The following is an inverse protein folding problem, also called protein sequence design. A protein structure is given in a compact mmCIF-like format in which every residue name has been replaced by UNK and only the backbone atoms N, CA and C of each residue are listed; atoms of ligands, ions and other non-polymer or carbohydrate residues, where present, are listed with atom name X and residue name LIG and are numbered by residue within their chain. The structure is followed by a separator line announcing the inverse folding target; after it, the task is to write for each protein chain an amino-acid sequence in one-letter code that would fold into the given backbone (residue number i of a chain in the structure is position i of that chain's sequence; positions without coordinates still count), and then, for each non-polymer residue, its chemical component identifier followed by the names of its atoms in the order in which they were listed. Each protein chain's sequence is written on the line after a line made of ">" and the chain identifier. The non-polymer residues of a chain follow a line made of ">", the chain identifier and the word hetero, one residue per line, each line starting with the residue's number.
data_IF_745193366085
#
_entry.id   IF_745193366085
#
_cell.length_a   1.000
_cell.length_b   1.000
_cell.length_c   1.000
_cell.angle_alpha   90.00
_cell.angle_beta   90.00
_cell.angle_gamma   90.00
#
_symmetry.space_group_name_H-M   'P 1'
#
loop_
_entity.id
_entity.type
_entity.pdbx_description
1 polymer ?
#
# COMPACT_ATOMS: atom_id res chain seq x y z
N UNK A 1 73.49 -5.17 45.75
CA UNK A 1 74.83 -6.13 45.64
C UNK A 1 73.84 -7.66 45.57
N UNK A 2 74.36 -8.20 44.54
CA UNK A 2 73.95 -9.99 44.49
C UNK A 2 72.47 -10.16 43.84
N UNK A 3 72.24 -10.04 42.18
CA UNK A 3 71.47 -10.70 42.11
C UNK A 3 71.14 -12.24 42.16
N UNK A 4 69.89 -12.82 42.42
CA UNK A 4 69.82 -14.13 42.38
C UNK A 4 68.47 -14.54 41.27
N UNK A 5 68.55 -15.42 40.04
CA UNK A 5 68.26 -15.52 39.30
C UNK A 5 67.51 -16.88 39.24
N UNK A 6 66.36 -17.33 39.42
CA UNK A 6 65.43 -18.27 39.54
C UNK A 6 64.39 -18.52 38.24
N UNK A 7 65.49 -19.44 37.47
CA UNK A 7 64.54 -20.39 36.35
C UNK A 7 63.48 -20.93 37.08
N UNK A 8 62.02 -20.83 36.56
CA UNK A 8 61.33 -22.16 36.78
C UNK A 8 61.10 -22.59 35.24
N UNK A 9 61.10 -23.96 35.36
CA UNK A 9 60.54 -24.50 34.41
C UNK A 9 59.06 -24.93 33.80
N UNK A 10 58.60 -24.52 32.61
CA UNK A 10 57.24 -24.51 31.95
C UNK A 10 57.33 -25.60 31.89
N UNK A 11 56.31 -26.95 32.33
CA UNK A 11 55.79 -28.32 32.45
C UNK A 11 54.49 -27.96 31.34
N UNK A 12 54.63 -28.16 29.77
CA UNK A 12 53.76 -27.68 29.20
C UNK A 12 52.86 -29.23 29.33
N UNK A 13 51.24 -29.83 29.89
CA UNK A 13 50.97 -30.51 29.93
C UNK A 13 49.92 -30.40 28.76
N UNK A 14 49.88 -31.28 27.91
CA UNK A 14 49.32 -31.41 27.12
C UNK A 14 47.93 -32.00 27.05
N UNK A 15 46.62 -31.19 27.42
CA UNK A 15 45.34 -31.79 27.66
C UNK A 15 44.76 -32.00 26.17
N UNK A 16 45.20 -33.23 26.12
CA UNK A 16 44.15 -34.17 24.72
C UNK A 16 42.83 -33.97 25.31
N UNK A 17 42.01 -33.12 25.09
CA UNK A 17 40.47 -32.94 24.70
C UNK A 17 40.02 -33.74 23.51
N UNK A 18 39.17 -35.20 24.32
CA UNK A 18 38.42 -36.45 23.29
C UNK A 18 37.43 -35.38 23.14
N UNK A 19 37.10 -34.51 21.85
CA UNK A 19 35.47 -34.60 21.54
C UNK A 19 34.84 -35.86 21.21
N UNK A 20 34.09 -36.04 22.12
CA UNK A 20 33.05 -37.34 21.53
C UNK A 20 32.43 -36.84 20.74
N UNK A 21 32.29 -37.29 19.49
CA UNK A 21 31.06 -36.47 18.45
C UNK A 21 30.41 -37.77 18.55
N UNK A 22 29.45 -37.16 18.78
CA UNK A 22 27.75 -37.59 18.81
C UNK A 22 27.65 -38.31 17.71
N UNK A 23 27.50 -38.78 16.95
CA UNK A 23 27.19 -39.04 15.45
C UNK A 23 25.74 -39.90 16.01
N UNK A 24 24.86 -38.59 15.70
CA UNK A 24 22.97 -38.63 15.50
C UNK A 24 23.19 -38.89 13.87
N UNK A 25 23.62 -39.63 13.36
CA UNK A 25 23.10 -40.25 11.91
C UNK A 25 21.43 -40.41 12.12
N UNK A 26 20.57 -39.54 12.37
CA UNK A 26 19.30 -40.07 11.81
C UNK A 26 19.89 -39.14 10.58
N UNK A 27 18.94 -40.20 9.33
CA UNK A 27 19.23 -40.47 8.12
C UNK A 27 18.27 -38.61 7.64
N UNK A 28 18.31 -37.71 7.32
CA UNK A 28 17.65 -36.31 7.09
C UNK A 28 17.34 -37.28 6.08
N UNK A 29 15.57 -36.38 5.31
CA UNK A 29 15.11 -36.33 4.48
C UNK A 29 15.43 -35.20 3.34
N UNK A 30 16.43 -35.52 2.40
CA UNK A 30 17.42 -34.33 1.76
C UNK A 30 15.54 -33.38 1.16
N UNK A 31 15.78 -32.17 1.09
CA UNK A 31 14.67 -31.43 0.07
C UNK A 31 15.17 -31.06 -1.01
N UNK A 32 14.84 -30.75 -2.25
CA UNK A 32 15.08 -29.69 -3.10
C UNK A 32 14.51 -28.58 -2.39
N UNK A 33 15.86 -27.34 -2.56
CA UNK A 33 15.49 -26.49 -2.36
C UNK A 33 15.67 -25.68 -3.86
N UNK A 34 15.30 -24.56 -4.23
CA UNK A 34 15.77 -23.38 -5.28
C UNK A 34 15.90 -22.30 -5.13
N UNK A 35 17.03 -21.51 -5.77
CA UNK A 35 17.92 -20.18 -5.41
C UNK A 35 16.95 -19.33 -6.05
N UNK A 36 16.30 -18.20 -4.99
CA UNK A 36 15.81 -17.16 -4.16
C UNK A 36 16.52 -16.02 -4.64
N UNK A 37 17.31 -15.64 -5.69
CA UNK A 37 17.84 -14.21 -5.84
C UNK A 37 17.42 -13.23 -5.48
N UNK A 38 15.91 -12.80 -5.79
CA UNK A 38 15.74 -11.46 -5.61
C UNK A 38 14.62 -11.74 -4.39
N UNK A 39 14.53 -12.41 -3.77
CA UNK A 39 14.59 -12.46 -2.15
C UNK A 39 12.32 -12.16 -2.48
N UNK A 40 11.89 -12.72 -2.86
CA UNK A 40 10.27 -12.49 -4.00
C UNK A 40 9.90 -13.71 -2.70
N UNK A 41 10.50 -14.95 -2.28
CA UNK A 41 10.07 -16.05 -2.02
C UNK A 41 9.54 -17.25 -2.85
N UNK A 42 9.81 -17.02 -4.70
CA UNK A 42 9.54 -17.88 -5.10
C UNK A 42 11.04 -18.32 -5.83
N UNK A 43 11.14 -19.94 -6.37
CA UNK A 43 13.20 -20.02 -6.66
C UNK A 43 13.01 -20.38 -8.15
N UNK A 44 14.30 -20.27 -8.55
CA UNK A 44 14.54 -20.75 -9.92
C UNK A 44 14.43 -21.93 -9.93
N UNK A 45 13.53 -22.33 -10.91
CA UNK A 45 13.74 -23.88 -11.58
C UNK A 45 14.86 -24.46 -11.79
N UNK A 46 15.71 -23.84 -12.80
CA UNK A 46 17.06 -23.73 -12.74
C UNK A 46 17.74 -23.93 -12.54
N UNK A 47 18.18 -23.21 -11.35
CA UNK A 47 19.34 -23.19 -9.94
C UNK A 47 18.47 -23.91 -8.62
N UNK A 48 19.09 -25.36 -8.18
CA UNK A 48 18.24 -25.92 -7.34
C UNK A 48 19.72 -26.65 -6.76
N UNK A 49 19.44 -26.86 -5.20
CA UNK A 49 20.17 -28.01 -4.34
C UNK A 49 19.31 -28.49 -3.42
N UNK A 50 20.06 -30.33 -2.93
CA UNK A 50 19.60 -30.22 -1.96
C UNK A 50 20.53 -30.23 -0.61
N UNK A 51 19.26 -30.17 0.33
CA UNK A 51 19.95 -29.94 1.76
C UNK A 51 18.59 -30.61 2.43
N UNK A 52 19.17 -30.78 3.83
CA UNK A 52 18.51 -31.27 5.01
C UNK A 52 17.71 -30.17 5.75
N UNK A 53 18.32 -29.02 5.12
CA UNK A 53 18.27 -27.65 6.35
C UNK A 53 17.80 -26.88 4.73
N UNK A 54 16.94 -25.78 4.75
CA UNK A 54 16.91 -24.62 3.90
C UNK A 54 18.56 -23.84 3.59
N UNK A 55 18.82 -23.95 2.88
CA UNK A 55 20.01 -23.40 2.45
C UNK A 55 19.73 -21.38 2.54
N UNK A 56 20.46 -20.67 2.95
CA UNK A 56 20.09 -19.03 2.97
C UNK A 56 19.91 -18.27 1.31
N UNK A 57 19.21 -17.98 0.83
CA UNK A 57 18.57 -17.23 -0.16
C UNK A 57 18.56 -18.82 -0.99
N UNK A 58 17.14 -19.65 -0.75
CA UNK A 58 16.41 -20.70 -1.35
C UNK A 58 15.19 -21.34 -0.96
N UNK A 59 14.18 -21.57 -1.35
CA UNK A 59 13.05 -21.72 -1.11
C UNK A 59 12.71 -22.64 -1.57
N UNK A 60 11.43 -23.38 -0.94
CA UNK A 60 10.87 -24.74 -1.42
C UNK A 60 10.22 -24.40 -2.74
N UNK A 61 9.92 -23.36 -3.47
CA UNK A 61 9.23 -22.82 -4.42
C UNK A 61 9.91 -23.06 -5.47
N UNK A 62 9.01 -23.54 -6.54
CA UNK A 62 10.01 -23.96 -8.11
C UNK A 62 9.72 -23.03 -8.92
N UNK A 63 8.48 -22.03 -8.84
CA UNK A 63 7.90 -21.17 -9.99
C UNK A 63 8.47 -19.97 -10.13
N UNK A 64 9.27 -19.83 -9.62
CA UNK A 64 10.12 -18.29 -10.47
C UNK A 64 10.33 -18.62 -11.89
N UNK A 65 10.36 -17.54 -12.75
CA UNK A 65 10.61 -18.12 -14.08
C UNK A 65 11.62 -17.01 -14.58
N UNK A 66 11.76 -15.75 -13.81
CA UNK A 66 12.30 -15.00 -13.38
C UNK A 66 13.81 -14.39 -12.79
N UNK A 67 14.42 -15.50 -11.95
CA UNK A 67 15.24 -15.20 -11.26
C UNK A 67 16.67 -14.31 -11.72
N UNK A 68 16.14 -13.36 -12.30
CA UNK A 68 17.53 -12.60 -12.85
C UNK A 68 17.76 -11.52 -11.72
N UNK A 69 18.57 -12.27 -10.97
CA UNK A 69 19.27 -11.19 -9.48
C UNK A 69 18.74 -9.72 -9.51
N UNK A 70 17.91 -9.72 -8.28
CA UNK A 70 17.97 -8.69 -7.56
C UNK A 70 16.93 -7.13 -8.72
N UNK A 71 15.57 -7.36 -8.85
CA UNK A 71 14.69 -6.40 -8.87
C UNK A 71 13.05 -7.13 -8.60
N UNK A 72 12.85 -6.68 -7.55
CA UNK A 72 11.30 -6.41 -7.66
C UNK A 72 11.09 -5.71 -9.00
N UNK A 73 10.20 -6.45 -9.52
CA UNK A 73 10.35 -6.59 -11.18
C UNK A 73 9.88 -4.65 -11.12
N UNK A 74 10.94 -3.45 -11.31
CA UNK A 74 10.35 -2.12 -11.53
C UNK A 74 9.26 -1.73 -11.75
N UNK A 75 8.55 -1.27 -11.08
CA UNK A 75 6.42 -1.44 -10.88
C UNK A 75 5.52 -2.21 -10.34
N UNK A 76 6.28 -3.33 -9.96
CA UNK A 76 5.34 -4.26 -8.88
C UNK A 76 4.76 -3.55 -7.54
N UNK A 77 3.43 -3.67 -7.60
CA UNK A 77 2.48 -3.25 -6.34
C UNK A 77 3.06 -3.86 -5.47
N UNK A 78 3.33 -3.64 -4.11
CA UNK A 78 3.57 -4.11 -2.79
C UNK A 78 2.94 -4.76 -2.04
N UNK A 79 2.50 -5.66 -2.31
CA UNK A 79 1.81 -7.15 -1.53
C UNK A 79 1.30 -6.33 0.12
N UNK A 80 2.12 -6.13 0.42
CA UNK A 80 2.12 -5.55 2.19
C UNK A 80 1.44 -4.42 2.07
N UNK A 81 1.07 -3.47 1.25
CA UNK A 81 0.07 -2.06 0.78
C UNK A 81 -1.13 -2.75 0.99
N UNK A 82 -1.57 -3.58 0.54
CA UNK A 82 -2.51 -4.23 0.57
C UNK A 82 -3.19 -4.80 2.50
N UNK A 83 -1.88 -4.63 3.05
CA UNK A 83 -2.49 -5.32 4.43
C UNK A 83 -3.55 -3.79 5.28
N UNK A 84 -3.22 -3.28 4.69
CA UNK A 84 -3.69 -1.61 5.15
C UNK A 84 -5.70 -1.41 4.73
N UNK A 85 -5.80 -2.06 4.47
CA UNK A 85 -7.33 -1.92 3.64
C UNK A 85 -7.77 -2.70 4.42
N UNK A 86 -8.81 -1.84 4.87
CA UNK A 86 -9.98 -2.63 5.90
C UNK A 86 -10.54 -3.89 5.41
N UNK A 87 -10.45 -5.09 6.18
CA UNK A 87 -11.00 -6.24 5.76
C UNK A 87 -12.14 -6.27 6.01
N UNK A 88 -12.61 -5.68 6.63
CA UNK A 88 -14.29 -5.73 6.57
C UNK A 88 -14.84 -5.25 5.92
N UNK A 89 -14.75 -4.30 4.71
CA UNK A 89 -15.07 -3.66 3.51
C UNK A 89 -14.91 -4.37 2.66
N UNK A 90 -13.32 -4.54 2.51
CA UNK A 90 -12.18 -4.40 1.27
C UNK A 90 -11.88 -6.22 1.06
N UNK A 91 -12.11 -7.40 0.31
CA UNK A 91 -11.14 -8.56 0.29
C UNK A 91 -10.43 -8.05 -1.02
N UNK A 92 -8.99 -8.51 -0.80
CA UNK A 92 -7.74 -8.28 -2.10
C UNK A 92 -7.66 -9.85 -2.60
N UNK A 93 -7.64 -10.22 -3.44
CA UNK A 93 -6.96 -11.58 -4.07
C UNK A 93 -6.13 -11.41 -4.95
N UNK A 94 -5.42 -12.38 -5.52
CA UNK A 94 -4.13 -12.81 -6.02
C UNK A 94 -4.02 -13.39 -7.18
N UNK A 95 -4.53 -13.68 -8.18
CA UNK A 95 -4.16 -14.63 -9.21
C UNK A 95 -3.15 -14.37 -10.39
N UNK A 96 -2.00 -14.88 -10.52
CA UNK A 96 -0.99 -14.45 -10.87
C UNK A 96 -0.63 -13.18 -11.63
N UNK A 97 -0.43 -12.46 -12.43
CA UNK A 97 -0.08 -11.22 -12.58
C UNK A 97 -1.29 -10.06 -12.36
N UNK A 98 -2.63 -10.59 -11.58
CA UNK A 98 -3.75 -9.78 -11.70
C UNK A 98 -3.86 -9.55 -9.96
N UNK A 99 -4.56 -8.52 -8.83
CA UNK A 99 -5.19 -8.18 -8.46
C UNK A 99 -6.70 -7.67 -8.47
N UNK A 100 -7.68 -8.76 -8.00
CA UNK A 100 -8.72 -8.25 -7.88
C UNK A 100 -8.90 -7.54 -6.06
N UNK A 101 -9.61 -6.16 -6.16
CA UNK A 101 -10.26 -5.82 -5.58
C UNK A 101 -11.73 -5.39 -5.10
N UNK A 102 -12.65 -6.44 -3.93
CA UNK A 102 -13.71 -6.06 -4.22
C UNK A 102 -13.76 -5.33 -2.59
N UNK A 103 -14.95 -4.47 -2.93
CA UNK A 103 -15.21 -4.11 -2.00
C UNK A 103 -17.05 -2.95 -1.59
N UNK A 104 -16.87 -3.85 -0.34
CA UNK A 104 -18.85 -3.08 -0.06
C UNK A 104 -19.12 -1.45 0.33
N UNK A 105 -18.23 -1.18 -0.08
CA UNK A 105 -18.13 0.90 -0.24
C UNK A 105 -18.24 1.07 1.06
N UNK A 106 -18.30 0.63 2.06
CA UNK A 106 -18.83 0.78 3.38
C UNK A 106 -17.55 2.04 4.24
N UNK A 107 -17.33 2.69 4.31
CA UNK A 107 -16.70 3.84 5.36
C UNK A 107 -16.12 2.95 6.84
N UNK A 108 -14.87 2.90 7.09
CA UNK A 108 -15.03 2.41 8.80
C UNK A 108 -14.47 3.61 9.85
N UNK A 109 -15.19 4.90 9.12
CA UNK A 109 -15.28 5.90 10.28
C UNK A 109 -16.38 6.58 10.63
N UNK A 110 -16.21 7.56 11.94
CA UNK A 110 -17.45 8.45 12.01
C UNK A 110 -17.88 9.29 11.07
N UNK A 111 -19.42 9.24 10.53
CA UNK A 111 -20.12 10.26 9.93
C UNK A 111 -20.80 10.42 10.48
N UNK A 112 -21.56 12.02 10.06
CA UNK A 112 -22.99 11.82 10.14
C UNK A 112 -24.01 11.43 8.58
N UNK A 113 -23.64 10.60 7.63
CA UNK A 113 -23.94 9.85 6.76
C UNK A 113 -24.31 8.47 7.25
N UNK A 114 -24.16 8.35 8.45
CA UNK A 114 -24.42 6.81 8.65
C UNK A 114 -26.14 7.02 9.36
N UNK A 115 -26.99 6.28 9.57
CA UNK A 115 -28.20 6.07 10.40
C UNK A 115 -27.58 6.09 11.56
N UNK A 116 -28.62 6.76 12.37
CA UNK A 116 -28.53 7.17 13.53
C UNK A 116 -28.50 6.53 14.48
N UNK A 117 -28.58 5.07 14.40
CA UNK A 117 -28.57 4.06 14.99
C UNK A 117 -27.03 3.02 14.89
N UNK A 118 -26.17 3.41 13.76
CA UNK A 118 -24.97 2.82 13.61
C UNK A 118 -24.58 3.41 14.86
N UNK A 119 -23.28 2.37 15.42
CA UNK A 119 -22.27 2.58 15.94
C UNK A 119 -21.21 4.67 15.75
N UNK A 120 -21.23 4.42 14.19
CA UNK A 120 -20.21 5.15 13.73
C UNK A 120 -21.18 6.57 13.56
N UNK A 121 -22.51 6.44 13.59
CA UNK A 121 -23.10 7.80 13.61
C UNK A 121 -22.50 9.12 14.44
N UNK A 122 -22.31 10.50 13.89
CA UNK A 122 -21.83 11.34 14.50
C UNK A 122 -23.12 12.44 14.18
N UNK A 123 -23.29 13.27 14.96
CA UNK A 123 -24.05 14.76 14.46
C UNK A 123 -23.06 15.53 13.49
N UNK A 124 -24.01 16.48 12.51
CA UNK A 124 -22.98 16.95 11.63
C UNK A 124 -21.73 17.50 11.91
N UNK A 125 -20.52 17.76 11.37
CA UNK A 125 -19.14 18.36 11.80
C UNK A 125 -19.11 18.72 10.33
N UNK A 126 -20.06 19.11 9.77
CA UNK A 126 -18.96 20.00 8.29
C UNK A 126 -19.52 21.67 8.48
N UNK A 127 -18.84 22.30 7.41
CA UNK A 127 -18.44 23.85 7.42
C UNK A 127 -20.38 24.58 7.02
N UNK A 128 -21.00 23.74 6.39
CA UNK A 128 -22.39 24.47 5.97
C UNK A 128 -23.27 22.80 5.99
N UNK A 129 -24.31 22.46 7.03
CA UNK A 129 -25.35 21.94 6.76
C UNK A 129 -25.83 22.04 5.63
N UNK A 130 -26.35 23.22 5.53
CA UNK A 130 -27.36 23.29 4.01
C UNK A 130 -26.74 22.60 3.17
N UNK A 131 -25.37 22.07 2.55
CA UNK A 131 -25.01 21.77 1.80
C UNK A 131 -24.98 20.44 1.35
N UNK A 132 -24.80 19.48 2.91
CA UNK A 132 -24.82 18.05 3.04
C UNK A 132 -26.09 17.56 2.09
N UNK A 133 -25.57 16.65 1.36
CA UNK A 133 -26.25 15.96 0.28
C UNK A 133 -27.06 14.84 1.04
N UNK A 134 -28.53 15.15 0.76
CA UNK A 134 -29.25 14.02 1.11
C UNK A 134 -29.12 12.41 1.40
N UNK A 135 -29.29 11.43 1.91
CA UNK A 135 -29.01 9.73 2.21
C UNK A 135 -28.62 9.59 3.87
N UNK A 136 -28.33 8.05 3.50
CA UNK A 136 -27.36 7.42 4.07
C UNK A 136 -26.67 6.33 3.30
N UNK A 137 -25.46 6.08 4.15
CA UNK A 137 -24.64 4.92 3.76
C UNK A 137 -25.31 3.59 4.06
N UNK A 138 -25.40 3.15 2.61
CA UNK A 138 -26.07 1.59 2.70
C UNK A 138 -24.42 0.80 1.82
N UNK A 139 -24.48 -0.31 2.41
CA UNK A 139 -23.67 -1.59 1.73
C UNK A 139 -24.03 -1.86 -0.05
N UNK A 140 -22.52 -1.27 -1.27
CA UNK A 140 -22.49 -1.14 -2.27
C UNK A 140 -22.04 -2.27 -2.57
N UNK A 141 -21.06 -2.27 -4.28
CA UNK A 141 -20.42 -3.67 -4.09
C UNK A 141 -19.50 -2.42 -5.46
N UNK A 142 -18.28 -2.81 -5.22
CA UNK A 142 -17.19 -1.93 -6.35
C UNK A 142 -16.03 -3.42 -6.31
N UNK A 143 -15.62 -3.52 -7.35
CA UNK A 143 -14.62 -4.80 -7.98
C UNK A 143 -14.06 -3.99 -8.71
N UNK A 144 -12.18 -3.26 -8.66
CA UNK A 144 -10.94 -3.17 -9.33
C UNK A 144 -10.17 -4.32 -9.85
N UNK A 145 -9.97 -4.97 -11.14
CA UNK A 145 -9.08 -5.88 -11.40
C UNK A 145 -7.67 -5.07 -12.02
N UNK A 146 -6.31 -5.24 -11.62
CA UNK A 146 -5.52 -4.67 -12.08
C UNK A 146 -4.58 -5.63 -12.34
N UNK A 147 -3.49 -4.87 -13.01
CA UNK A 147 -1.93 -5.89 -13.46
C UNK A 147 -1.56 -5.58 -11.55
N UNK A 148 -0.52 -6.73 -11.33
CA UNK A 148 0.31 -6.70 -10.26
C UNK A 148 1.29 -6.16 -10.05
N UNK A 149 1.64 -5.41 -11.51
CA UNK A 149 2.69 -4.64 -12.11
C UNK A 149 2.45 -3.99 -13.33
N UNK A 150 1.87 -2.76 -12.90
CA UNK A 150 1.15 -1.72 -13.32
C UNK A 150 2.18 -0.61 -14.24
N UNK A 151 2.28 -0.25 -15.42
CA UNK A 151 2.96 0.05 -16.42
C UNK A 151 2.18 1.60 -16.51
N UNK A 152 3.15 2.50 -16.89
CA UNK A 152 3.41 3.83 -17.36
C UNK A 152 2.90 3.47 -18.72
N UNK A 153 1.38 4.27 -19.25
CA UNK A 153 1.00 4.44 -20.45
C UNK A 153 1.47 5.55 -21.41
N UNK A 154 2.17 5.45 -22.48
CA UNK A 154 2.47 6.34 -23.17
C UNK A 154 1.90 7.60 -23.64
N UNK A 155 0.55 7.31 -23.00
CA UNK A 155 -0.39 8.31 -22.97
C UNK A 155 -1.41 8.85 -21.54
N UNK A 156 -1.17 9.71 -20.78
CA UNK A 156 -2.00 9.55 -19.51
C UNK A 156 -3.79 9.65 -19.95
N UNK A 157 -4.29 9.12 -19.25
CA UNK A 157 -5.79 9.42 -19.63
C UNK A 157 -6.72 10.10 -18.34
N UNK A 158 -7.83 10.99 -18.99
CA UNK A 158 -8.72 12.08 -18.15
C UNK A 158 -9.46 10.89 -17.04
N UNK A 159 -9.16 11.10 -16.10
CA UNK A 159 -10.30 10.18 -15.33
C UNK A 159 -11.78 10.74 -16.01
N UNK A 160 -12.83 9.50 -15.23
CA UNK A 160 -14.21 10.13 -16.03
C UNK A 160 -15.00 10.07 -14.26
N UNK A 161 -16.45 10.47 -14.50
CA UNK A 161 -17.46 10.02 -13.66
C UNK A 161 -17.73 9.10 -12.82
N UNK A 162 -18.11 9.28 -11.72
CA UNK A 162 -18.10 7.66 -10.40
C UNK A 162 -16.22 7.11 -9.99
N UNK A 163 -16.37 6.43 -9.80
CA UNK A 163 -15.36 5.44 -8.84
C UNK A 163 -13.84 5.70 -10.12
N UNK A 164 -13.00 6.20 -9.48
CA UNK A 164 -11.88 6.06 -9.99
C UNK A 164 -10.68 5.16 -8.95
N UNK A 165 -11.19 5.10 -7.92
CA UNK A 165 -10.37 4.55 -6.89
C UNK A 165 -10.84 3.74 -5.76
N UNK A 166 -10.34 2.85 -5.14
CA UNK A 166 -11.10 2.09 -3.76
C UNK A 166 -10.27 2.75 -2.90
N UNK A 167 -10.67 3.33 -1.88
CA UNK A 167 -9.43 4.06 -0.45
C UNK A 167 -9.80 2.32 0.37
N UNK A 168 -8.49 2.61 1.60
CA UNK A 168 -8.10 1.74 2.46
C UNK A 168 -9.10 1.47 2.97
N UNK A 169 -10.18 2.40 3.32
CA UNK A 169 -11.60 2.19 3.93
C UNK A 169 -12.55 1.70 3.10
N UNK A 170 -12.60 0.99 2.09
CA UNK A 170 -13.30 0.57 1.33
C UNK A 170 -14.63 1.21 0.90
N UNK A 171 -14.74 2.57 1.01
CA UNK A 171 -15.34 3.75 0.24
C UNK A 171 -14.85 4.14 -1.10
N UNK A 172 -15.47 4.43 -2.07
CA UNK A 172 -14.49 4.39 -3.12
C UNK A 172 -14.70 6.05 -3.30
N UNK A 173 -13.16 5.89 -4.29
CA UNK A 173 -12.49 7.52 -4.12
C UNK A 173 -12.87 8.20 -5.71
N UNK A 174 -13.71 9.03 -5.69
CA UNK A 174 -14.07 10.04 -7.18
C UNK A 174 -12.94 11.34 -7.48
N UNK A 175 -13.05 11.50 -8.62
CA UNK A 175 -12.30 12.87 -9.18
C UNK A 175 -12.47 13.96 -8.84
N UNK A 176 -12.25 15.39 -9.14
CA UNK A 176 -12.84 16.43 -9.02
C UNK A 176 -14.68 17.03 -9.59
N UNK A 177 -14.76 15.91 -10.43
CA UNK A 177 -16.46 16.31 -10.74
C UNK A 177 -17.64 16.16 -9.99
N UNK A 178 -18.38 17.17 -10.08
CA UNK A 178 -19.62 16.52 -9.53
C UNK A 178 -21.05 15.80 -10.26
N UNK A 179 -20.58 16.06 -11.41
CA UNK A 179 -21.51 16.18 -12.85
C UNK A 179 -21.02 16.37 -14.08
N UNK A 180 -21.47 15.95 -15.23
CA UNK A 180 -20.78 15.51 -16.38
C UNK A 180 -20.32 17.08 -16.14
N UNK A 181 -18.75 17.57 -16.35
CA UNK A 181 -18.02 18.59 -16.79
C UNK A 181 -18.50 19.86 -15.57
N UNK A 182 -19.21 19.37 -14.57
CA UNK A 182 -19.25 19.99 -13.27
C UNK A 182 -18.18 20.24 -11.93
N UNK A 183 -17.21 21.20 -12.27
CA UNK A 183 -16.16 20.61 -11.24
C UNK A 183 -16.56 20.88 -9.46
N UNK A 184 -16.03 20.28 -8.90
CA UNK A 184 -16.32 20.69 -7.43
C UNK A 184 -16.14 22.38 -7.27
N UNK A 185 -17.35 22.61 -6.27
CA UNK A 185 -16.93 23.54 -5.94
C UNK A 185 -16.73 24.42 -4.46
N UNK A 186 -16.38 24.99 -3.61
CA UNK A 186 -16.19 24.93 -2.47
C UNK A 186 -18.12 25.09 -1.57
N UNK A 187 -18.41 25.41 -2.22
CA UNK A 187 -19.70 25.42 -1.55
C UNK A 187 -20.19 24.51 -1.72
N UNK A 188 -20.02 23.38 -2.58
CA UNK A 188 -20.35 21.45 -2.50
C UNK A 188 -19.45 20.96 -1.24
N UNK A 189 -18.38 21.56 -1.09
CA UNK A 189 -17.12 20.69 -0.99
C UNK A 189 -17.65 21.53 0.94
N UNK A 190 -18.15 22.06 1.40
CA UNK A 190 -18.38 22.84 2.48
C UNK A 190 -19.42 22.06 3.27
N UNK A 191 -20.22 21.11 2.17
CA UNK A 191 -21.12 19.92 2.93
C UNK A 191 -20.94 18.59 3.24
N UNK A 192 -19.24 18.71 2.68
CA UNK A 192 -18.70 16.99 2.76
C UNK A 192 -18.60 16.88 4.57
N UNK A 193 -18.72 15.81 4.86
CA UNK A 193 -17.90 15.32 6.43
C UNK A 193 -16.26 15.79 6.16
N UNK A 194 -15.86 15.52 7.90
CA UNK A 194 -14.18 15.37 8.17
C UNK A 194 -13.52 14.70 7.52
N UNK A 195 -14.01 13.49 7.35
CA UNK A 195 -13.14 12.91 5.93
C UNK A 195 -12.95 12.89 4.65
N UNK A 196 -13.72 13.84 4.40
CA UNK A 196 -13.91 14.52 3.00
C UNK A 196 -14.72 13.85 1.82
N UNK A 197 -15.95 13.34 2.45
CA UNK A 197 -16.76 12.85 1.48
C UNK A 197 -17.96 12.84 1.77
N UNK A 198 -19.01 12.70 0.70
CA UNK A 198 -20.26 12.70 0.88
C UNK A 198 -21.32 11.31 0.03
N UNK A 199 -22.65 11.65 0.24
CA UNK A 199 -23.54 10.99 -0.33
C UNK A 199 -23.67 11.21 -1.39
N UNK A 200 -23.56 10.39 -2.94
CA UNK A 200 -23.68 10.37 -4.23
C UNK A 200 -25.12 10.07 -4.16
N UNK A 201 -25.40 10.12 -5.58
CA UNK A 201 -26.50 8.57 -6.50
C UNK A 201 -25.81 7.57 -6.38
N UNK A 202 -24.75 6.95 -6.26
CA UNK A 202 -24.25 5.93 -6.39
C UNK A 202 -23.63 5.34 -4.88
N UNK A 203 -23.96 6.25 -3.63
CA UNK A 203 -23.83 5.89 -2.54
C UNK A 203 -22.58 7.08 -1.83
N UNK A 204 -21.96 6.88 -0.49
CA UNK A 204 -21.26 8.07 0.03
C UNK A 204 -19.95 7.03 -1.39
N UNK A 205 -18.90 8.52 -0.82
CA UNK A 205 -17.41 8.20 -1.88
C UNK A 205 -16.87 9.48 -1.03
N UNK A 206 -15.51 9.52 -1.67
CA UNK A 206 -14.34 10.56 -1.19
C UNK A 206 -14.30 11.41 -2.60
N UNK A 207 -13.69 12.77 -1.85
CA UNK A 207 -13.12 13.45 -3.34
C UNK A 207 -11.76 14.61 -2.67
N UNK A 208 -12.33 14.31 -1.19
CA UNK A 208 -10.98 15.38 -0.14
C UNK A 208 -10.11 14.85 0.18
N UNK A 209 -9.07 15.20 0.56
CA UNK A 209 -8.53 14.55 2.32
C UNK A 209 -8.70 15.27 3.13
N UNK A 210 -8.67 14.62 4.03
CA UNK A 210 -9.11 14.54 5.57
C UNK A 210 -9.09 16.33 6.36
N UNK A 211 -10.25 16.63 6.62
CA UNK A 211 -9.94 17.90 6.90
C UNK A 211 -9.73 18.20 8.62
N UNK A 212 -9.90 17.04 9.36
CA UNK A 212 -9.53 17.12 10.77
C UNK A 212 -8.86 15.54 10.90
N UNK A 213 -7.59 15.65 11.11
CA UNK A 213 -6.86 14.67 12.60
C UNK A 213 -7.63 14.10 13.74
N UNK A 214 -8.07 15.07 14.48
CA UNK A 214 -8.42 14.38 15.85
C UNK A 214 -9.68 13.75 15.74
N UNK A 215 -10.30 13.13 14.54
CA UNK A 215 -11.81 12.58 14.87
C UNK A 215 -10.98 11.10 13.89
N UNK A 216 -10.45 10.25 14.75
CA UNK A 216 -10.51 9.04 13.67
C UNK A 216 -10.45 8.84 12.42
N UNK A 217 -9.53 9.57 12.11
CA UNK A 217 -9.44 10.01 10.35
C UNK A 217 -8.51 8.48 10.00
N UNK A 218 -8.92 7.98 8.98
CA UNK A 218 -8.26 6.36 7.71
C UNK A 218 -8.05 7.23 6.78
N UNK A 219 -8.44 8.43 6.44
CA UNK A 219 -7.49 8.87 5.35
C UNK A 219 -6.28 9.82 5.86
N UNK A 220 -5.42 10.32 4.64
CA UNK A 220 -4.51 10.45 4.73
C UNK A 220 -4.77 12.20 5.41
N UNK A 221 -3.96 12.96 6.17
CA UNK A 221 -4.07 14.31 6.36
C UNK A 221 -2.29 14.48 6.54
N UNK A 222 -2.13 15.11 5.22
CA UNK A 222 -0.38 16.00 5.39
C UNK A 222 0.51 15.03 6.06
N UNK A 223 0.35 13.47 6.10
CA UNK A 223 0.86 12.51 6.23
C UNK A 223 1.45 11.34 5.19
N UNK A 224 2.29 10.26 4.89
CA UNK A 224 2.75 9.42 3.95
C UNK A 224 1.78 8.16 4.22
N UNK A 225 0.72 8.43 5.11
CA UNK A 225 -0.14 6.87 4.95
C UNK A 225 -0.83 6.99 3.55
N UNK A 226 -0.97 5.43 2.86
CA UNK A 226 -1.94 4.88 2.11
C UNK A 226 -2.96 5.03 1.91
N UNK A 227 -3.32 5.76 0.97
CA UNK A 227 -4.84 6.72 0.64
C UNK A 227 -5.80 5.41 0.10
N UNK A 228 -5.13 4.57 -0.85
CA UNK A 228 -6.12 3.58 -1.70
C UNK A 228 -4.64 3.00 -3.17
N UNK A 229 -6.09 2.52 -3.83
CA UNK A 229 -5.41 2.16 -5.11
C UNK A 229 -6.43 2.91 -6.19
N UNK A 230 -5.77 3.48 -7.60
CA UNK A 230 -6.28 4.27 -8.41
C UNK A 230 -6.56 2.74 -9.50
N UNK A 231 -7.59 3.42 -10.41
CA UNK A 231 -7.88 2.30 -11.60
C UNK A 231 -7.16 1.85 -12.35
N UNK A 232 -6.01 2.55 -12.33
CA UNK A 232 -4.90 2.42 -13.44
C UNK A 232 -3.85 1.29 -12.94
N UNK A 233 -3.99 0.70 -11.10
CA UNK A 233 -3.28 -0.12 -10.74
C UNK A 233 -2.07 0.59 -9.23
N UNK A 234 -1.97 2.17 -9.87
CA UNK A 234 -1.59 2.57 -8.92
C UNK A 234 -1.78 3.26 -7.22
N UNK A 235 -0.64 2.64 -6.36
CA UNK A 235 -1.20 3.28 -5.38
C UNK A 235 -1.41 5.06 -5.07
N UNK A 236 -2.03 5.17 -4.20
CA UNK A 236 -2.36 6.91 -4.10
C UNK A 236 -1.49 6.52 -2.69
N UNK A 237 -0.67 7.66 -2.28
CA UNK A 237 -0.54 7.52 -0.65
C UNK A 237 -0.84 9.59 -0.44
N UNK A 238 -0.38 9.76 0.81
CA UNK A 238 -0.53 10.99 1.50
C UNK A 238 0.45 11.99 1.00
N UNK A 239 0.18 13.29 1.17
CA UNK A 239 0.66 14.02 1.09
C UNK A 239 2.40 14.32 1.18
N UNK A 240 2.69 13.46 1.98
CA UNK A 240 4.50 13.06 2.28
C UNK A 240 5.11 12.19 1.47
N UNK A 241 6.07 11.97 1.29
CA UNK A 241 6.74 10.95 0.65
C UNK A 241 7.68 10.28 1.86
N UNK A 242 7.20 8.84 2.11
CA UNK A 242 8.08 7.99 2.63
C UNK A 242 9.67 8.05 2.86
N UNK A 243 10.15 8.31 1.54
CA UNK A 243 11.55 7.88 1.26
C UNK A 243 12.55 8.90 2.00
N UNK A 244 11.54 10.66 1.80
CA UNK A 244 12.00 11.92 2.37
C UNK A 244 11.66 12.41 3.23
N UNK A 245 10.40 11.86 4.14
CA UNK A 245 9.57 12.24 5.10
C UNK A 245 9.17 13.74 5.02
N UNK A 246 9.11 14.53 3.87
CA UNK A 246 8.77 15.43 3.79
C UNK A 246 7.76 15.50 2.20
N UNK A 247 6.94 16.62 1.79
CA UNK A 247 6.69 16.68 0.25
C UNK A 247 7.43 16.72 -0.54
N UNK A 248 7.21 15.64 -1.81
CA UNK A 248 7.87 15.24 -2.43
C UNK A 248 7.94 16.76 -3.80
N UNK A 249 8.88 16.72 -4.33
CA UNK A 249 9.32 18.26 -5.22
C UNK A 249 9.46 17.63 -6.70
N UNK A 250 9.41 16.50 -6.76
CA UNK A 250 9.40 15.81 -7.99
C UNK A 250 8.66 15.07 -8.69
N UNK A 251 7.23 15.74 -8.40
CA UNK A 251 6.03 14.77 -8.96
C UNK A 251 5.71 15.30 -10.66
N UNK A 252 5.35 14.64 -11.42
CA UNK A 252 4.64 14.95 -12.37
C UNK A 252 3.35 15.85 -12.63
N UNK A 253 2.49 15.80 -13.80
CA UNK A 253 1.71 16.78 -13.49
C UNK A 253 0.31 15.92 -12.94
N UNK A 254 -0.04 14.67 -12.78
CA UNK A 254 -0.95 13.82 -11.92
C UNK A 254 -0.67 13.66 -10.46
N UNK A 255 0.64 14.06 -10.17
CA UNK A 255 1.32 13.94 -8.99
C UNK A 255 1.86 12.47 -8.11
N UNK A 256 2.37 11.79 -9.55
CA UNK A 256 3.03 10.66 -9.77
C UNK A 256 4.55 11.09 -9.63
N UNK A 257 5.14 9.94 -9.16
CA UNK A 257 6.50 9.86 -9.32
C UNK A 257 7.39 8.69 -8.57
N UNK A 258 8.44 8.33 -9.14
CA UNK A 258 9.02 6.97 -9.15
C UNK A 258 9.68 7.03 -7.41
N UNK A 259 9.64 6.40 -6.62
CA UNK A 259 10.29 6.29 -5.21
C UNK A 259 9.87 5.19 -4.42
N UNK A 260 10.61 4.90 -3.32
CA UNK A 260 9.92 3.80 -2.56
C UNK A 260 9.60 4.33 -1.19
N UNK A 261 7.99 3.48 -1.14
CA UNK A 261 7.08 3.82 0.19
C UNK A 261 7.99 2.70 1.39
N UNK A 262 6.82 3.03 2.40
CA UNK A 262 6.83 2.18 3.84
C UNK A 262 6.17 0.44 3.37
N UNK A 263 5.85 0.07 2.10
CA UNK A 263 5.42 -0.76 2.06
C UNK A 263 6.52 -1.57 1.03
N UNK A 264 7.33 -0.76 0.40
CA UNK A 264 8.65 -1.39 -0.75
C UNK A 264 9.40 -1.92 -0.60
N UNK A 265 10.18 -2.39 0.86
CA UNK A 265 11.30 -2.70 1.92
C UNK A 265 12.45 -1.56 1.14
N UNK A 266 12.24 -0.94 0.61
CA UNK A 266 13.50 0.13 -0.19
C UNK A 266 13.92 -0.06 -1.79
N UNK A 267 12.44 -0.64 -2.65
CA UNK A 267 12.51 -0.94 -3.92
C UNK A 267 11.46 0.17 -4.47
N UNK A 268 11.87 0.63 -5.77
CA UNK A 268 11.40 2.23 -6.01
C UNK A 268 9.94 1.88 -7.02
N UNK A 269 9.25 2.34 -6.90
CA UNK A 269 8.00 1.98 -7.73
C UNK A 269 7.13 3.30 -8.22
N UNK A 270 6.37 3.15 -9.27
CA UNK A 270 5.78 4.26 -9.51
C UNK A 270 4.19 4.77 -8.31
N UNK A 271 3.82 5.81 -7.84
CA UNK A 271 3.22 6.30 -6.83
C UNK A 271 2.63 7.25 -7.24
N UNK A 272 1.58 7.56 -6.63
CA UNK A 272 0.74 8.97 -6.80
C UNK A 272 0.54 9.42 -5.10
N UNK A 273 0.59 10.74 -4.89
CA UNK A 273 0.38 11.35 -3.76
C UNK A 273 -0.12 12.54 -4.08
N UNK A 274 -1.14 12.69 -2.94
CA UNK A 274 -2.13 13.96 -3.19
C UNK A 274 -1.36 14.99 -2.58
N UNK A 275 -1.53 15.82 -3.99
CA UNK A 275 -0.94 16.85 -4.50
C UNK A 275 -0.98 18.34 -2.97
N UNK A 276 0.12 18.56 -2.60
CA UNK A 276 0.43 19.92 -1.39
C UNK A 276 -0.21 20.94 -2.05
N UNK A 277 -1.47 21.26 -2.38
CA UNK A 277 -2.11 22.61 -2.87
C UNK A 277 -3.66 22.41 -2.70
N UNK A 278 -4.14 23.63 -2.48
CA UNK A 278 -5.75 24.21 -2.21
C UNK A 278 -6.30 23.89 -3.72
N UNK A 279 -6.95 22.58 -4.31
CA UNK A 279 -8.20 23.00 -4.90
C UNK A 279 -9.15 23.69 -5.13
N UNK A 280 -9.54 24.03 -3.97
CA UNK A 280 -10.66 25.49 -3.75
C UNK A 280 -11.34 25.34 -2.16
N UNK A 281 -10.93 26.72 -1.93
CA UNK A 281 -11.20 27.33 -0.53
C UNK A 281 -9.61 26.88 0.18
N UNK A 282 -9.94 25.91 0.97
CA UNK A 282 -8.85 25.22 1.82
C UNK A 282 -9.03 23.49 1.27
N UNK A 283 -9.44 23.62 0.68
CA UNK A 283 -9.99 21.94 0.50
C UNK A 283 -8.82 21.35 -0.60
N UNK A 284 -8.41 20.01 -0.12
CA UNK A 284 -7.58 19.29 -0.90
C UNK A 284 -7.84 18.30 -1.67
N UNK A 285 -7.78 18.20 -2.79
CA UNK A 285 -8.70 16.75 -3.49
C UNK A 285 -7.53 15.30 -3.04
N UNK A 286 -8.06 14.18 -3.20
CA UNK A 286 -7.83 13.23 -2.79
C UNK A 286 -6.81 12.71 -4.26
N UNK A 287 -7.53 13.04 -5.30
CA UNK A 287 -6.55 12.97 -6.98
C UNK A 287 -7.67 13.66 -8.09
N UNK A 288 -6.77 14.54 -8.33
CA UNK A 288 -7.36 15.48 -9.61
C UNK A 288 -6.61 15.46 -10.89
N UNK A 289 -5.72 14.38 -11.07
CA UNK A 289 -5.00 14.53 -11.95
C UNK A 289 -5.76 13.01 -13.22
N UNK A 290 -4.95 13.32 -14.44
CA UNK A 290 -5.15 12.21 -15.15
C UNK A 290 -4.23 10.90 -14.73
N UNK A 291 -4.86 9.76 -15.42
CA UNK A 291 -3.88 8.46 -14.75
C UNK A 291 -2.94 8.26 -15.70
N UNK A 292 -1.47 8.03 -15.00
CA UNK A 292 -0.62 7.78 -15.81
C UNK A 292 -0.25 6.15 -15.86
N UNK A 293 -1.26 5.15 -15.99
CA UNK A 293 -1.61 3.44 -16.64
C UNK A 293 -2.29 3.30 -16.78
N UNK A 294 -2.60 2.38 -17.58
CA UNK A 294 -4.18 1.79 -18.50
C UNK A 294 -4.87 1.59 -17.33
N UNK A 295 -6.32 2.38 -17.61
CA UNK A 295 -7.06 2.69 -16.47
C UNK A 295 -7.66 0.89 -17.01
N UNK A 296 -8.68 0.38 -15.85
CA UNK A 296 -9.72 -0.23 -15.89
C UNK A 296 -10.59 0.07 -15.47
N UNK A 297 -11.67 -0.65 -15.51
CA UNK A 297 -13.34 -0.83 -15.15
C UNK A 297 -13.29 -0.62 -13.76
N UNK A 298 -14.36 0.11 -12.89
CA UNK A 298 -14.47 -0.49 -11.42
C UNK A 298 -15.73 -0.43 -11.81
N UNK A 299 -16.41 -2.04 -11.26
CA UNK A 299 -17.77 -2.28 -11.61
C UNK A 299 -18.55 -3.00 -10.65
#
# INVERSE_FOLDING_TARGET
>A
MKYLTVSILLFLGAIVLISSCKDDDEPCTETTWYEDADNDGLGNPDVSQSACDQPTGYVADDSDTDDTGGSSSEGSTPVSAFDDFNADAVTVSFDGDEITIESNALPNHTTPYWDESNSLYIDPVVADEAQMSPGKINEGSYTLTVSSSPELASNSSATGLGAIGIAVTGAPIFNDEEGPNISLSENVASGFDYAGGHMGPTGYHYHLESQDVTENTVLSHDDESLVGILQDGFLLYGRKCNSTGDHPTDLDESGGHTSSTQHSDGDEFYHYHILNEFYVGSYILLFGGDLQGTPNSIN
#
